data_IF_308927368963
#
_entry.id   IF_308927368963
#
_cell.length_a   1.000
_cell.length_b   1.000
_cell.length_c   1.000
_cell.angle_alpha   90.00
_cell.angle_beta   90.00
_cell.angle_gamma   90.00
#
_symmetry.space_group_name_H-M   'P 1'
#
loop_
_entity.id
_entity.type
_entity.pdbx_description
1 polymer ?
#
# COMPACT_ATOMS: atom_id res chain seq x y z
N UNK A 1 0.80 32.97 -7.19
CA UNK A 1 1.66 32.60 -6.59
C UNK A 1 2.67 32.32 -6.77
N UNK A 2 4.29 32.15 -6.70
CA UNK A 2 5.19 31.21 -7.28
C UNK A 2 5.26 30.25 -5.73
N UNK A 3 5.35 29.27 -5.91
CA UNK A 3 5.56 28.37 -4.92
C UNK A 3 7.23 28.12 -4.81
N UNK A 4 7.83 28.96 -4.85
CA UNK A 4 9.91 28.43 -4.66
C UNK A 4 10.13 27.68 -3.43
N UNK A 5 10.40 26.89 -3.62
CA UNK A 5 11.08 25.95 -2.38
C UNK A 5 10.43 24.65 -1.90
N UNK A 6 9.74 24.04 -2.69
CA UNK A 6 9.39 22.83 -2.44
C UNK A 6 10.48 21.87 -3.05
N UNK A 7 11.13 21.10 -2.13
CA UNK A 7 12.39 20.02 -2.55
C UNK A 7 11.14 18.71 -3.06
N UNK A 8 11.41 18.10 -4.14
CA UNK A 8 10.99 16.80 -4.78
C UNK A 8 11.60 16.09 -3.74
N UNK A 9 10.52 15.09 -3.85
CA UNK A 9 10.69 13.75 -2.69
C UNK A 9 11.74 13.12 -3.64
N UNK A 10 12.34 12.11 -2.47
CA UNK A 10 13.98 11.15 -3.14
C UNK A 10 12.94 10.09 -4.31
N UNK A 11 13.75 9.99 -5.04
CA UNK A 11 13.63 9.51 -6.26
C UNK A 11 12.89 7.58 -5.78
N UNK A 12 11.63 7.30 -5.90
CA UNK A 12 11.92 5.88 -5.90
C UNK A 12 12.70 4.81 -6.18
N UNK A 13 12.86 5.18 -7.41
CA UNK A 13 13.50 4.64 -7.88
C UNK A 13 14.84 4.60 -9.25
N UNK A 14 16.03 5.21 -8.35
CA UNK A 14 16.92 6.12 -9.57
C UNK A 14 17.87 5.02 -10.18
N UNK A 15 18.15 3.59 -9.35
CA UNK A 15 19.03 2.72 -9.86
C UNK A 15 18.50 1.36 -9.90
N UNK A 16 19.05 -0.07 -10.54
CA UNK A 16 18.30 -1.02 -10.26
C UNK A 16 18.60 -1.59 -9.10
N UNK A 17 17.66 -1.93 -8.38
CA UNK A 17 17.57 -2.69 -7.69
C UNK A 17 16.60 -2.47 -6.37
N UNK A 18 16.53 -2.72 -5.02
CA UNK A 18 15.37 -2.76 -3.79
C UNK A 18 15.17 -1.29 -3.93
N UNK A 19 13.74 -0.47 -3.79
CA UNK A 19 13.46 0.78 -3.85
C UNK A 19 13.89 0.92 -2.50
N UNK A 20 14.17 1.89 -2.04
CA UNK A 20 14.28 2.65 -0.44
C UNK A 20 13.35 2.49 0.64
N UNK A 21 12.38 2.57 0.09
CA UNK A 21 10.94 2.65 0.72
C UNK A 21 9.85 1.70 -0.02
N UNK A 22 8.90 1.34 0.74
CA UNK A 22 7.15 0.62 -0.05
C UNK A 22 7.25 1.67 -0.87
N UNK A 23 6.29 1.30 -1.97
CA UNK A 23 5.47 2.40 -2.47
C UNK A 23 4.82 3.14 -2.33
N UNK A 24 3.45 2.45 -1.39
CA UNK A 24 2.91 3.08 -0.89
C UNK A 24 2.83 4.51 0.30
N UNK A 25 4.02 4.32 0.56
CA UNK A 25 4.81 5.33 1.90
C UNK A 25 5.63 6.68 0.77
N UNK A 26 6.50 5.84 -0.60
CA UNK A 26 6.54 7.05 -1.17
C UNK A 26 5.42 7.62 -2.46
N UNK A 27 4.99 7.30 -2.59
CA UNK A 27 3.57 7.94 -3.57
C UNK A 27 2.82 8.64 -2.58
N UNK A 28 2.38 8.54 -1.11
CA UNK A 28 1.95 9.64 -0.26
C UNK A 28 2.93 10.27 0.08
N UNK A 29 4.35 10.46 0.31
CA UNK A 29 5.24 11.53 0.14
C UNK A 29 5.12 12.39 -1.83
N UNK A 30 4.79 11.57 -2.59
CA UNK A 30 4.95 12.28 -3.82
C UNK A 30 3.25 12.92 -3.86
N UNK A 31 2.20 12.87 -3.35
CA UNK A 31 1.03 13.59 -3.24
C UNK A 31 1.01 14.71 -2.40
N UNK A 32 1.52 14.85 -0.98
CA UNK A 32 1.92 15.58 -0.43
C UNK A 32 2.42 16.65 -1.28
N UNK A 33 3.80 16.43 -1.90
CA UNK A 33 4.69 17.34 -2.54
C UNK A 33 3.82 17.94 -4.04
N UNK A 34 2.95 17.05 -4.28
CA UNK A 34 1.43 17.36 -5.62
C UNK A 34 0.92 18.64 -5.05
N UNK A 35 0.04 18.50 -3.95
CA UNK A 35 -0.48 19.39 -3.11
C UNK A 35 0.26 21.00 -2.41
N UNK A 36 1.48 20.52 -2.19
CA UNK A 36 2.49 21.45 -1.68
C UNK A 36 2.59 22.33 -2.85
N UNK A 37 2.74 21.69 -4.00
CA UNK A 37 3.12 23.05 -5.26
C UNK A 37 1.74 23.91 -6.17
N UNK A 38 0.43 23.18 -4.90
CA UNK A 38 -0.88 23.96 -6.06
C UNK A 38 -1.17 23.04 -6.95
N UNK A 39 -1.02 21.86 -6.79
CA UNK A 39 -1.23 20.91 -7.97
C UNK A 39 -2.60 20.74 -8.23
N UNK A 40 -3.71 20.75 -7.58
CA UNK A 40 -5.18 20.70 -8.43
C UNK A 40 -5.26 21.59 -9.07
N UNK A 41 -4.22 22.92 -9.45
CA UNK A 41 -4.55 23.70 -10.76
C UNK A 41 -3.69 23.37 -11.84
N UNK A 42 -3.42 22.02 -11.63
CA UNK A 42 -2.03 21.30 -13.15
C UNK A 42 -3.11 20.70 -13.63
N UNK A 43 -3.03 20.46 -14.93
CA UNK A 43 -3.54 19.61 -16.07
C UNK A 43 -2.97 17.97 -15.48
N UNK A 44 -3.53 17.17 -15.96
CA UNK A 44 -3.55 15.88 -15.83
C UNK A 44 -2.24 15.30 -16.43
N UNK A 45 -1.72 16.13 -17.64
CA UNK A 45 -0.56 15.84 -18.39
C UNK A 45 0.56 16.09 -17.59
N UNK A 46 0.62 17.43 -17.02
CA UNK A 46 1.86 17.85 -16.28
C UNK A 46 1.46 16.88 -14.69
N UNK A 47 0.79 16.45 -14.38
CA UNK A 47 0.55 15.45 -12.82
C UNK A 47 1.42 14.17 -13.40
N UNK A 48 1.18 13.61 -14.18
CA UNK A 48 2.18 12.54 -15.04
C UNK A 48 3.07 12.65 -15.35
N UNK A 49 3.23 13.90 -15.77
CA UNK A 49 4.93 14.28 -16.14
C UNK A 49 6.00 14.35 -14.86
N UNK A 50 5.20 15.11 -14.40
CA UNK A 50 5.80 14.84 -12.49
C UNK A 50 6.02 13.75 -12.02
N UNK A 51 5.00 13.10 -12.07
CA UNK A 51 5.06 11.61 -11.28
C UNK A 51 6.11 11.10 -12.10
N UNK A 52 6.26 11.03 -13.20
CA UNK A 52 7.02 10.07 -13.77
C UNK A 52 8.64 10.80 -13.95
N UNK A 53 8.54 12.17 -13.92
CA UNK A 53 9.88 12.87 -13.51
C UNK A 53 10.19 12.31 -12.17
N UNK A 54 9.39 12.25 -10.99
CA UNK A 54 9.96 12.57 -9.45
C UNK A 54 10.05 10.91 -8.97
N UNK A 55 9.44 9.64 -9.72
CA UNK A 55 9.27 8.17 -9.05
C UNK A 55 11.36 8.15 -9.64
N UNK A 56 12.22 8.46 -10.85
CA UNK A 56 13.54 8.02 -11.00
C UNK A 56 13.60 6.93 -12.47
N UNK A 57 14.77 7.21 -13.01
CA UNK A 57 14.99 6.78 -13.91
C UNK A 57 14.88 5.35 -14.43
N UNK A 58 15.20 4.48 -13.54
CA UNK A 58 14.87 3.19 -13.21
C UNK A 58 13.22 2.85 -13.19
N UNK A 59 12.81 3.46 -12.64
CA UNK A 59 10.84 3.36 -12.35
C UNK A 59 10.08 3.63 -13.79
N UNK A 60 10.98 4.82 -14.17
CA UNK A 60 10.68 5.79 -15.57
C UNK A 60 10.61 4.27 -17.10
N UNK A 61 11.93 3.56 -17.07
CA UNK A 61 12.46 2.32 -17.45
C UNK A 61 11.22 1.36 -17.61
N UNK A 62 11.11 0.51 -16.17
CA UNK A 62 9.83 -0.18 -16.01
C UNK A 62 8.52 -0.03 -16.27
N UNK A 63 8.04 1.35 -16.75
CA UNK A 63 6.62 2.21 -16.34
C UNK A 63 6.89 1.94 -18.30
N UNK A 64 7.49 1.99 -18.87
CA UNK A 64 7.59 1.93 -20.54
C UNK A 64 7.73 0.64 -20.93
N UNK A 65 8.04 -0.61 -19.98
CA UNK A 65 8.13 -1.95 -20.38
C UNK A 65 6.74 -2.08 -19.93
N UNK A 66 5.79 -1.70 -19.14
CA UNK A 66 4.66 -2.37 -18.65
C UNK A 66 3.60 -2.25 -20.22
N UNK A 67 2.72 -3.19 -19.81
CA UNK A 67 1.77 -3.89 -21.32
C UNK A 67 1.03 -2.43 -21.24
N UNK A 68 0.53 -1.88 -21.78
CA UNK A 68 -0.31 -0.68 -22.33
C UNK A 68 -1.40 -1.02 -21.74
N UNK A 69 -2.63 -0.68 -20.48
CA UNK A 69 -3.56 -1.20 -19.78
C UNK A 69 -4.59 0.18 -20.09
N UNK A 70 -5.94 -0.72 -20.78
CA UNK A 70 -6.96 0.44 -20.49
C UNK A 70 -7.33 1.00 -19.70
N UNK A 71 -7.82 2.30 -19.80
CA UNK A 71 -8.48 3.48 -18.72
C UNK A 71 -9.47 2.79 -18.17
N UNK A 72 -9.87 2.67 -17.41
CA UNK A 72 -10.78 2.61 -16.59
C UNK A 72 -12.06 3.61 -16.81
N UNK A 73 -13.45 3.27 -16.63
CA UNK A 73 -14.31 4.72 -16.76
C UNK A 73 -14.12 5.85 -15.83
N UNK A 74 -14.22 6.56 -15.88
CA UNK A 74 -13.53 8.18 -15.36
C UNK A 74 -12.39 8.23 -14.69
N UNK A 75 -11.70 7.03 -15.36
CA UNK A 75 -9.94 7.14 -14.52
C UNK A 75 -9.33 8.55 -15.31
N UNK A 76 -9.09 8.96 -14.55
CA UNK A 76 -6.98 9.76 -15.26
C UNK A 76 -6.14 9.21 -15.95
N UNK A 77 -5.52 10.09 -16.24
CA UNK A 77 -3.92 9.89 -17.25
C UNK A 77 -3.24 9.36 -16.11
N UNK A 78 -3.11 10.34 -15.22
CA UNK A 78 -2.29 10.48 -13.88
C UNK A 78 -2.66 9.25 -12.89
N UNK A 79 -3.87 9.03 -12.85
CA UNK A 79 -4.16 8.10 -12.21
C UNK A 79 -4.28 6.88 -12.36
N UNK A 80 -4.49 6.39 -13.65
CA UNK A 80 -3.83 5.17 -14.41
C UNK A 80 -2.58 4.91 -14.82
N UNK A 81 -1.92 6.30 -14.54
CA UNK A 81 -0.03 5.54 -14.68
C UNK A 81 0.31 5.22 -13.08
N UNK A 82 0.01 6.31 -12.31
CA UNK A 82 -0.31 6.13 -10.62
C UNK A 82 -0.79 4.54 -10.16
N UNK A 83 -1.87 3.71 -10.68
CA UNK A 83 -2.37 2.50 -10.54
C UNK A 83 -1.44 1.48 -11.77
N UNK A 84 -1.07 1.87 -12.92
CA UNK A 84 -0.14 0.93 -13.34
C UNK A 84 1.38 0.38 -12.58
N UNK A 85 1.69 1.55 -12.08
CA UNK A 85 2.91 1.61 -10.94
C UNK A 85 2.81 1.10 -9.97
N UNK A 86 1.56 1.22 -9.25
CA UNK A 86 1.17 0.70 -7.88
C UNK A 86 1.16 -0.97 -7.91
N UNK A 87 0.03 -1.89 -9.03
CA UNK A 87 0.16 -2.97 -9.02
C UNK A 87 1.57 -3.55 -10.20
N UNK A 88 2.49 -2.64 -9.98
CA UNK A 88 3.75 -3.46 -10.00
C UNK A 88 4.55 -3.43 -8.74
N UNK A 89 5.13 -2.24 -7.99
CA UNK A 89 5.86 -2.17 -7.21
C UNK A 89 4.85 -2.43 -5.65
N UNK A 90 3.60 -2.51 -5.53
CA UNK A 90 2.85 -3.08 -4.88
C UNK A 90 2.71 -4.70 -4.84
N UNK A 91 3.70 -5.13 -4.16
CA UNK A 91 3.20 -7.08 -4.36
C UNK A 91 1.47 -6.73 -4.07
N UNK A 92 0.86 -7.84 -4.83
CA UNK A 92 -0.30 -8.51 -4.23
C UNK A 92 -0.48 -8.96 -2.48
N UNK A 93 -0.69 -8.32 -1.96
CA UNK A 93 -0.72 -8.88 -0.05
C UNK A 93 -1.33 -10.16 -0.16
N UNK A 94 -0.57 -10.83 -0.01
CA UNK A 94 -1.33 -12.41 0.13
C UNK A 94 -1.78 -12.47 1.69
N UNK A 95 -3.28 -12.67 1.83
CA UNK A 95 -3.76 -12.22 2.66
C UNK A 95 -3.61 -13.39 3.56
N UNK A 96 -3.43 -14.83 2.95
CA UNK A 96 -3.22 -15.61 3.93
C UNK A 96 -1.99 -15.47 4.73
N UNK A 97 -1.10 -15.08 3.77
CA UNK A 97 0.23 -15.15 4.83
C UNK A 97 0.52 -13.90 6.20
N UNK A 98 -0.49 -13.22 5.79
CA UNK A 98 -0.44 -11.77 6.69
C UNK A 98 -1.65 -12.03 7.97
N UNK A 99 -2.37 -12.92 7.63
CA UNK A 99 -3.39 -13.44 8.73
C UNK A 99 -2.69 -14.61 9.60
N UNK A 100 -1.96 -15.77 8.83
CA UNK A 100 -1.23 -16.60 9.68
C UNK A 100 -0.38 -15.80 10.76
N UNK A 101 1.26 -14.64 9.93
CA UNK A 101 1.74 -13.76 10.88
C UNK A 101 1.06 -13.23 11.81
N UNK A 102 0.08 -12.35 11.69
CA UNK A 102 -0.82 -12.15 13.00
C UNK A 102 -1.34 -12.83 13.87
N UNK A 103 -1.81 -13.77 13.47
CA UNK A 103 -2.16 -15.28 14.21
C UNK A 103 -0.96 -15.67 15.20
N UNK A 104 0.19 -15.84 14.15
CA UNK A 104 1.18 -16.48 14.92
C UNK A 104 2.27 -15.14 15.98
N UNK A 105 1.63 -13.81 15.94
CA UNK A 105 2.34 -13.30 16.83
C UNK A 105 2.20 -13.49 18.36
N UNK A 106 3.05 -13.84 19.22
CA UNK A 106 3.27 -13.99 20.40
C UNK A 106 3.85 -13.01 21.16
N UNK A 107 3.24 -12.29 22.44
CA UNK A 107 4.06 -11.54 22.78
C UNK A 107 5.53 -12.48 23.44
N UNK A 108 6.70 -11.75 23.57
CA UNK A 108 7.65 -12.27 24.12
C UNK A 108 7.65 -12.09 25.79
N UNK A 109 8.29 -13.27 26.27
CA UNK A 109 8.61 -12.84 27.79
C UNK A 109 9.10 -11.89 28.80
N UNK A 110 9.87 -11.00 27.62
CA UNK A 110 10.50 -9.77 27.74
C UNK A 110 10.07 -8.51 27.50
N UNK A 111 8.66 -8.79 26.69
CA UNK A 111 8.17 -7.69 25.37
C UNK A 111 7.44 -6.91 26.40
N UNK A 112 7.68 -5.48 26.56
CA UNK A 112 6.54 -4.65 26.97
C UNK A 112 4.71 -4.91 26.38
N UNK A 113 3.69 -4.98 27.32
CA UNK A 113 2.22 -4.91 26.62
C UNK A 113 2.00 -3.87 26.10
N UNK A 114 2.47 -2.82 25.58
CA UNK A 114 2.63 -1.48 25.28
C UNK A 114 3.26 -1.91 23.72
N UNK A 115 4.53 -2.46 23.78
CA UNK A 115 4.63 -2.68 22.22
C UNK A 115 4.41 -3.83 21.45
N UNK A 116 4.03 -4.87 22.28
CA UNK A 116 3.32 -5.93 22.11
C UNK A 116 1.76 -5.79 21.55
N UNK A 117 1.52 -4.66 21.91
CA UNK A 117 -0.28 -3.94 21.13
C UNK A 117 0.23 -3.06 20.24
N UNK A 118 0.97 -2.42 19.74
CA UNK A 118 1.53 -1.73 18.82
C UNK A 118 2.11 -2.39 17.44
N UNK A 119 2.63 -3.68 17.72
CA UNK A 119 3.33 -4.57 16.68
C UNK A 119 1.63 -5.48 16.47
N UNK A 120 0.52 -5.74 17.24
CA UNK A 120 -0.62 -6.05 16.35
C UNK A 120 -1.01 -5.47 16.21
N UNK A 121 -1.08 -4.00 15.88
CA UNK A 121 -1.85 -2.60 15.94
C UNK A 121 -1.16 -2.55 14.19
N UNK A 122 0.30 -2.42 14.03
CA UNK A 122 0.80 -2.60 12.58
C UNK A 122 0.23 -3.42 11.56
N UNK A 123 0.93 -4.84 12.46
CA UNK A 123 0.25 -5.94 11.66
C UNK A 123 -1.09 -6.05 11.06
N UNK A 124 -2.50 -5.66 12.11
CA UNK A 124 -3.64 -4.72 11.43
C UNK A 124 -3.94 -4.11 10.56
N UNK A 125 -2.85 -3.37 10.46
CA UNK A 125 -2.74 -2.33 9.43
C UNK A 125 -2.38 -2.31 7.51
N UNK A 126 -1.66 -3.62 7.64
CA UNK A 126 -1.68 -3.99 6.41
C UNK A 126 -3.03 -3.95 5.39
N UNK A 127 -2.81 -3.64 4.59
CA UNK A 127 -3.94 -3.70 3.58
C UNK A 127 -4.57 -5.23 3.13
N UNK A 128 -5.72 -5.53 4.15
CA UNK A 128 -6.31 -6.73 3.84
C UNK A 128 -7.74 -6.16 3.23
N UNK A 129 -8.59 -6.38 1.99
CA UNK A 129 -9.78 -6.03 1.66
C UNK A 129 -10.48 -6.90 2.11
N UNK A 130 -11.19 -7.39 3.57
CA UNK A 130 -11.73 -8.01 4.43
C UNK A 130 -11.46 -8.58 5.51
N UNK A 131 -10.57 -8.00 6.61
CA UNK A 131 -10.80 -8.47 7.82
C UNK A 131 -11.57 -7.60 8.82
N UNK A 132 -12.85 -8.33 8.23
CA UNK A 132 -14.16 -7.69 9.78
C UNK A 132 -13.74 -8.60 10.48
N UNK A 133 -13.14 -7.70 11.51
CA UNK A 133 -13.10 -9.07 13.37
C UNK A 133 -14.57 -9.74 13.39
N UNK A 134 -15.06 -10.17 12.75
CA UNK A 134 -16.30 -10.83 13.13
C UNK A 134 -16.18 -11.78 14.23
N UNK A 135 -16.89 -10.88 15.59
CA UNK A 135 -16.90 -11.61 16.80
C UNK A 135 -17.49 -13.27 16.47
N UNK A 136 -16.95 -14.43 16.72
CA UNK A 136 -17.49 -15.75 16.56
C UNK A 136 -18.16 -16.07 17.99
N UNK A 137 -19.74 -15.38 17.23
CA UNK A 137 -20.15 -16.25 18.38
C UNK A 137 -19.98 -17.90 18.54
N UNK A 138 -19.34 -17.88 19.56
CA UNK A 138 -19.22 -19.47 20.17
C UNK A 138 -20.22 -19.84 19.97
N UNK A 139 -20.70 -20.81 18.95
CA UNK A 139 -22.07 -22.32 18.72
C UNK A 139 -21.24 -23.26 19.33
N UNK A 140 -21.45 -23.57 20.89
CA UNK A 140 -21.33 -24.49 21.77
C UNK A 140 -22.16 -25.66 20.55
N UNK A 141 -21.83 -26.48 19.88
CA UNK A 141 -22.46 -28.00 19.48
C UNK A 141 -22.30 -28.91 20.67
N UNK A 142 -23.90 -28.60 21.06
CA UNK A 142 -24.20 -29.64 22.19
C UNK A 142 -23.69 -31.04 21.47
N UNK A 143 -23.07 -31.87 22.17
CA UNK A 143 -23.40 -33.24 21.65
C UNK A 143 -24.46 -34.15 21.87
N UNK A 144 -25.01 -34.43 20.89
CA UNK A 144 -26.04 -35.19 21.06
C UNK A 144 -25.91 -36.98 21.75
N UNK A 145 -26.61 -37.00 22.79
CA UNK A 145 -26.63 -38.51 23.14
C UNK A 145 -26.41 -39.91 22.43
N UNK A 146 -25.03 -40.46 22.63
CA UNK A 146 -25.32 -41.96 22.14
C UNK A 146 -26.61 -42.61 22.59
N UNK A 147 -27.71 -42.98 21.50
CA UNK A 147 -28.64 -44.00 22.44
C UNK A 147 -27.73 -45.53 22.47
N UNK A 148 -27.74 -45.79 23.35
CA UNK A 148 -27.19 -47.19 23.55
C UNK A 148 -28.46 -48.51 23.16
N UNK A 149 -28.01 -48.92 22.56
CA UNK A 149 -29.61 -50.17 22.60
C UNK A 149 -31.24 -50.01 21.51
#
# INVERSE_FOLDING_TARGET
>A
MNVEGVSPPTPFLARPGKPALPWSDWIFSFHNYLTALGGEAYSTERKTALLLHCVGAEAQRVYRTLPVQPRREDEDEFHAAERQLAEFYEPQVNVIAERFFFRQRRQESHEPTADYVAALRRLAQTPSPGCQFLPKKRTCLKTAPLKKR
#
